data_IF_676639476878
#
_entry.id   IF_676639476878
#
_cell.length_a   1.000
_cell.length_b   1.000
_cell.length_c   1.000
_cell.angle_alpha   90.00
_cell.angle_beta   90.00
_cell.angle_gamma   90.00
#
_symmetry.space_group_name_H-M   'P 1'
#
loop_
_entity.id
_entity.type
_entity.pdbx_description
1 polymer ?
#
# COMPACT_ATOMS: atom_id res chain seq x y z
N UNK A 1 13.43 10.78 -21.48
CA UNK A 1 14.12 9.92 -20.10
C UNK A 1 12.43 9.52 -19.79
N UNK A 2 12.22 8.13 -19.65
CA UNK A 2 10.96 7.50 -18.87
C UNK A 2 11.26 8.20 -17.47
N UNK A 3 9.99 9.09 -17.30
CA UNK A 3 10.02 9.44 -15.95
C UNK A 3 9.72 8.16 -14.71
N UNK A 4 10.33 8.75 -13.47
CA UNK A 4 9.77 7.07 -12.50
C UNK A 4 8.49 6.94 -12.57
N UNK A 5 8.28 5.46 -11.84
CA UNK A 5 6.98 5.41 -11.01
C UNK A 5 7.08 6.63 -10.40
N UNK A 6 7.52 6.45 -9.14
CA UNK A 6 7.46 7.85 -8.27
C UNK A 6 7.32 9.17 -8.97
N UNK A 7 7.64 9.15 -9.51
CA UNK A 7 7.01 10.54 -10.25
C UNK A 7 5.74 10.65 -10.83
N UNK A 8 5.80 9.77 -11.55
CA UNK A 8 3.71 9.46 -11.87
C UNK A 8 2.83 8.96 -11.15
N UNK A 9 3.64 9.02 -9.78
CA UNK A 9 2.68 8.78 -8.49
C UNK A 9 2.60 10.20 -7.85
N UNK A 10 2.98 11.35 -8.66
CA UNK A 10 3.44 12.40 -7.95
C UNK A 10 4.24 12.86 -7.30
N UNK A 11 5.06 12.17 -7.07
CA UNK A 11 6.31 11.86 -5.81
C UNK A 11 5.78 11.79 -4.66
N UNK A 12 6.40 12.38 -3.48
CA UNK A 12 6.16 11.60 -2.22
C UNK A 12 4.57 12.39 -1.80
N UNK A 13 4.41 13.44 -2.28
CA UNK A 13 3.24 14.26 -1.97
C UNK A 13 1.41 13.29 -2.69
N UNK A 14 1.93 13.03 -3.60
CA UNK A 14 1.18 11.97 -4.24
C UNK A 14 0.67 10.59 -3.87
N UNK A 15 1.54 10.01 -3.46
CA UNK A 15 2.08 9.17 -2.79
C UNK A 15 1.19 8.92 -1.44
N UNK A 16 1.81 9.96 -0.66
CA UNK A 16 0.77 10.07 0.99
C UNK A 16 -0.61 9.89 0.76
N UNK A 17 -1.31 11.19 -0.67
CA UNK A 17 -2.37 10.46 -0.61
C UNK A 17 -3.01 9.56 -0.89
N UNK A 18 -2.50 8.34 -2.14
CA UNK A 18 -3.11 7.76 -2.77
C UNK A 18 -3.04 6.42 -1.71
N UNK A 19 -1.64 6.81 -0.11
CA UNK A 19 -1.66 5.97 1.23
C UNK A 19 -2.98 6.33 2.44
N UNK A 20 -3.07 7.71 2.21
CA UNK A 20 -4.17 7.73 2.97
C UNK A 20 -5.47 7.36 2.15
N UNK A 21 -5.78 7.35 1.32
CA UNK A 21 -6.97 6.95 0.48
C UNK A 21 -7.18 5.55 0.73
N UNK A 22 -5.96 4.50 0.68
CA UNK A 22 -6.15 3.09 1.03
C UNK A 22 -6.44 2.37 1.92
N UNK A 23 -6.06 3.50 3.09
CA UNK A 23 -6.12 2.85 4.45
C UNK A 23 -7.30 3.25 4.59
N UNK A 24 -8.52 4.06 4.31
CA UNK A 24 -9.72 4.58 4.44
C UNK A 24 -10.72 3.76 3.65
N UNK A 25 -10.12 3.04 2.06
CA UNK A 25 -10.91 1.83 1.52
C UNK A 25 -10.45 0.62 2.70
N UNK A 26 -9.71 0.48 2.90
CA UNK A 26 -9.23 -0.63 3.87
C UNK A 26 -10.14 -0.73 5.07
N UNK A 27 -10.78 0.53 5.92
CA UNK A 27 -11.02 0.51 6.83
C UNK A 27 -12.57 0.31 6.97
N UNK A 28 -13.10 0.74 5.48
CA UNK A 28 -14.34 0.39 4.94
C UNK A 28 -14.69 -0.99 4.64
N UNK A 29 -13.64 -1.68 4.59
CA UNK A 29 -14.35 -3.17 3.60
C UNK A 29 -14.40 -3.98 5.02
N UNK A 30 -15.57 -4.83 4.59
CA UNK A 30 -15.59 -5.94 5.67
C UNK A 30 -15.10 -6.96 5.88
N UNK A 31 -13.95 -7.18 4.71
CA UNK A 31 -13.23 -8.07 4.59
C UNK A 31 -11.92 -8.01 4.79
N UNK A 32 -11.23 -6.48 5.44
CA UNK A 32 -10.42 -6.24 5.41
C UNK A 32 -10.27 -5.62 6.64
N UNK A 33 -11.25 -4.95 7.40
CA UNK A 33 -11.71 -3.83 8.29
C UNK A 33 -10.75 -3.98 9.84
N UNK A 34 -11.33 -5.66 10.25
CA UNK A 34 -10.75 -6.10 11.38
C UNK A 34 -9.18 -6.29 11.23
N UNK A 35 -8.14 -5.45 10.38
CA UNK A 35 -7.07 -5.28 10.73
C UNK A 35 -6.44 -3.68 10.56
N UNK A 36 -7.36 -3.00 10.52
CA UNK A 36 -7.33 -1.53 10.68
C UNK A 36 -7.62 -0.79 11.30
N UNK A 37 -9.56 -1.44 12.14
CA UNK A 37 -10.17 -0.63 12.63
C UNK A 37 -9.05 -1.20 14.78
N UNK A 38 -8.75 -1.76 14.81
CA UNK A 38 -7.72 -1.30 16.49
C UNK A 38 -7.04 -0.11 16.04
N UNK A 39 -7.38 0.23 15.02
CA UNK A 39 -5.88 1.37 14.87
C UNK A 39 -6.85 2.73 14.83
N UNK A 40 -8.50 2.52 14.86
CA UNK A 40 -9.22 3.73 14.63
C UNK A 40 -9.21 5.29 15.73
N UNK A 41 -8.81 4.36 16.72
CA UNK A 41 -8.96 5.42 17.82
C UNK A 41 -6.95 5.83 18.67
N UNK A 42 -6.59 5.02 17.78
CA UNK A 42 -4.92 5.32 17.93
C UNK A 42 -3.98 6.30 16.83
N UNK A 43 -4.27 7.30 16.81
CA UNK A 43 -3.57 8.38 15.61
C UNK A 43 -2.42 8.32 15.29
N UNK A 44 -1.62 8.19 16.49
CA UNK A 44 -0.08 8.08 16.28
C UNK A 44 0.41 6.95 15.89
N UNK A 45 -0.44 5.58 15.84
CA UNK A 45 0.47 4.59 15.34
C UNK A 45 0.06 4.46 13.83
N UNK A 46 -1.29 4.66 14.01
CA UNK A 46 -2.14 4.29 12.61
C UNK A 46 -1.19 5.57 11.36
N UNK A 47 -0.75 6.96 11.68
CA UNK A 47 0.40 7.44 11.38
C UNK A 47 1.50 6.83 11.28
N UNK A 48 2.00 6.44 12.32
CA UNK A 48 3.49 5.05 12.06
C UNK A 48 3.14 4.39 10.93
N UNK A 49 1.74 3.76 10.67
CA UNK A 49 1.81 2.51 9.89
C UNK A 49 1.85 2.93 8.34
N UNK A 50 0.90 4.54 7.96
CA UNK A 50 0.80 5.20 6.72
C UNK A 50 2.77 5.69 6.47
N UNK A 51 3.42 6.23 7.15
CA UNK A 51 4.20 7.14 7.22
C UNK A 51 5.50 5.67 6.30
N UNK A 52 5.30 4.59 7.07
CA UNK A 52 5.95 2.88 6.38
C UNK A 52 5.69 2.80 5.27
N UNK A 53 4.16 2.75 5.28
CA UNK A 53 3.63 2.34 3.66
C UNK A 53 4.28 3.15 2.82
N UNK A 54 4.20 4.60 2.94
CA UNK A 54 4.55 5.88 2.37
C UNK A 54 6.34 5.59 1.66
N UNK A 55 6.85 5.16 2.54
CA UNK A 55 8.34 5.48 2.49
C UNK A 55 8.40 4.01 1.74
N UNK A 56 7.86 2.57 1.82
CA UNK A 56 7.89 1.43 1.23
C UNK A 56 7.35 1.74 -0.20
N UNK A 57 6.60 2.85 -0.63
CA UNK A 57 5.99 2.70 -1.64
C UNK A 57 6.95 4.15 -2.84
N UNK A 58 7.29 4.86 -2.00
CA UNK A 58 8.50 5.75 -2.18
C UNK A 58 9.43 4.63 -3.20
N UNK A 59 9.95 3.72 -2.07
CA UNK A 59 11.41 3.21 -2.52
C UNK A 59 10.90 2.10 -3.76
N UNK A 60 9.79 1.34 -3.58
CA UNK A 60 9.18 0.75 -4.98
C UNK A 60 9.07 0.78 -5.96
N UNK A 61 8.47 2.30 -6.07
CA UNK A 61 8.36 3.08 -7.23
C UNK A 61 9.38 4.12 -7.87
N UNK A 62 10.71 3.59 -7.37
CA UNK A 62 11.85 4.39 -7.78
C UNK A 62 11.96 5.47 -7.29
N UNK A 63 11.64 5.96 -6.41
CA UNK A 63 12.25 6.81 -5.65
C UNK A 63 13.43 7.55 -4.84
N UNK A 64 13.93 8.51 -4.69
CA UNK A 64 15.35 8.46 -3.85
C UNK A 64 15.74 8.01 -2.64
N UNK A 65 14.50 7.79 -1.89
CA UNK A 65 14.57 7.10 -0.66
C UNK A 65 14.81 5.90 -0.78
N UNK A 66 15.82 4.94 0.74
CA UNK A 66 15.62 3.32 0.49
C UNK A 66 14.30 3.94 1.68
N UNK A 67 13.89 2.34 2.12
CA UNK A 67 13.01 2.28 2.38
C UNK A 67 13.98 1.18 4.00
N UNK A 68 13.51 1.45 5.30
CA UNK A 68 14.40 1.02 5.92
C UNK A 68 13.31 0.48 6.99
N UNK A 69 12.17 -0.01 6.87
CA UNK A 69 11.11 -0.49 7.92
C UNK A 69 11.39 -1.95 7.73
N UNK A 70 10.54 -2.40 8.03
CA UNK A 70 10.46 -4.16 8.26
C UNK A 70 10.21 -4.84 6.78
N UNK A 71 10.92 -5.94 6.41
CA UNK A 71 10.49 -6.54 5.14
C UNK A 71 9.26 -7.10 5.39
N UNK A 72 8.76 -7.68 3.77
CA UNK A 72 7.22 -7.63 3.60
C UNK A 72 7.11 -8.85 4.57
N UNK A 73 7.73 -10.00 4.69
CA UNK A 73 7.24 -11.09 5.31
C UNK A 73 7.38 -10.79 7.12
N UNK A 74 8.25 -10.16 7.32
CA UNK A 74 8.48 -9.47 8.92
C UNK A 74 7.08 -9.07 9.52
N UNK A 75 6.68 -7.94 8.28
CA UNK A 75 5.71 -7.15 8.59
C UNK A 75 4.15 -7.78 8.50
N UNK A 76 4.10 -9.04 8.22
CA UNK A 76 3.15 -9.73 7.80
C UNK A 76 2.58 -10.72 8.45
N UNK A 77 3.90 -11.38 8.90
CA UNK A 77 4.19 -12.92 9.40
C UNK A 77 2.88 -12.85 11.08
N UNK A 78 2.12 -13.89 11.04
CA UNK A 78 1.39 -13.72 12.28
C UNK A 78 -0.07 -12.68 11.76
N UNK A 79 -0.44 -12.04 10.95
CA UNK A 79 -1.78 -11.96 10.13
C UNK A 79 -2.37 -13.36 10.08
N UNK A 80 -2.06 -14.09 9.53
CA UNK A 80 -2.62 -15.27 8.68
C UNK A 80 -3.44 -14.40 7.33
N UNK A 81 -2.98 -14.02 7.07
CA UNK A 81 -3.17 -13.29 5.59
C UNK A 81 -4.18 -14.61 4.24
N UNK A 82 -5.39 -14.83 4.13
CA UNK A 82 -5.27 -15.35 3.15
C UNK A 82 -5.36 -14.90 1.73
N UNK A 83 -5.60 -15.38 0.80
CA UNK A 83 -5.29 -15.26 -0.61
C UNK A 83 -6.43 -14.07 -1.34
N UNK A 84 -7.60 -14.68 -0.42
CA UNK A 84 -9.00 -13.44 -0.39
C UNK A 84 -8.64 -12.04 -0.28
N UNK A 85 -8.66 -12.43 1.17
CA UNK A 85 -8.40 -10.60 1.50
C UNK A 85 -7.08 -10.35 1.00
N UNK A 86 -6.25 -10.73 0.23
CA UNK A 86 -4.83 -10.12 -0.51
C UNK A 86 -5.74 -8.74 -1.37
N UNK A 87 -6.56 -10.37 -2.17
CA UNK A 87 -7.21 -9.61 -3.36
C UNK A 87 -8.22 -8.52 -3.07
N UNK A 88 -8.36 -8.43 -1.91
CA UNK A 88 -9.63 -6.83 -1.56
C UNK A 88 -8.77 -5.87 -0.63
N UNK A 89 -7.54 -6.29 -0.38
CA UNK A 89 -6.33 -5.17 -0.07
C UNK A 89 -5.91 -4.40 -1.55
N UNK A 90 -5.63 -5.28 -2.87
CA UNK A 90 -5.29 -5.20 -4.25
C UNK A 90 -6.24 -4.21 -4.51
N UNK A 91 -7.75 -4.77 -4.92
CA UNK A 91 -8.66 -3.94 -5.21
C UNK A 91 -8.82 -2.23 -4.26
N UNK A 92 -9.11 -2.70 -3.12
CA UNK A 92 -8.72 -1.02 -2.33
C UNK A 92 -7.68 -0.16 -2.84
N UNK A 93 -6.75 -0.81 -3.13
CA UNK A 93 -5.43 -0.12 -3.31
C UNK A 93 -5.74 0.72 -4.57
N UNK A 94 -6.58 -0.01 -6.04
CA UNK A 94 -7.09 0.18 -7.24
C UNK A 94 -8.18 1.43 -6.99
N UNK A 95 -8.92 1.35 -6.29
CA UNK A 95 -9.75 2.26 -5.77
C UNK A 95 -9.38 3.55 -5.41
N UNK A 96 -8.31 3.33 -4.60
CA UNK A 96 -7.68 4.66 -4.30
C UNK A 96 -6.53 5.34 -5.65
N UNK A 97 -6.27 4.50 -6.45
CA UNK A 97 -5.29 4.93 -7.57
C UNK A 97 -6.28 5.81 -8.41
N UNK A 98 -7.67 5.24 -8.56
CA UNK A 98 -8.44 5.51 -9.36
C UNK A 98 -8.65 7.27 -9.23
N UNK A 99 -9.27 7.47 -7.64
CA UNK A 99 -9.64 8.24 -6.77
C UNK A 99 -8.67 9.18 -6.80
N UNK A 100 -7.55 9.04 -7.10
CA UNK A 100 -6.52 10.14 -7.28
C UNK A 100 -5.77 10.37 -8.39
N UNK A 101 -6.77 9.93 -9.95
CA UNK A 101 -6.46 9.95 -11.28
C UNK A 101 -5.09 9.53 -11.87
N UNK A 102 -4.77 8.67 -11.33
CA UNK A 102 -3.42 7.70 -11.90
C UNK A 102 -3.47 7.12 -12.84
N UNK A 103 -2.59 7.62 -13.82
CA UNK A 103 -2.88 6.59 -15.41
C UNK A 103 -2.64 5.42 -15.49
N UNK A 104 -3.26 4.29 -16.69
CA UNK A 104 -3.14 3.03 -16.69
C UNK A 104 -2.42 2.21 -16.49
N UNK A 105 -1.13 3.01 -17.35
CA UNK A 105 0.35 2.46 -17.10
C UNK A 105 0.84 1.88 -15.97
N UNK A 106 0.47 3.53 -14.83
CA UNK A 106 1.39 3.78 -13.80
C UNK A 106 0.41 2.38 -13.07
N UNK A 107 -0.81 2.53 -13.37
CA UNK A 107 -1.19 1.48 -12.41
C UNK A 107 -1.15 -0.21 -12.48
N UNK A 108 -0.62 -0.42 -13.94
CA UNK A 108 0.17 -1.63 -14.56
C UNK A 108 1.07 -2.07 -13.34
N UNK A 109 1.98 -1.05 -13.87
CA UNK A 109 3.18 -0.93 -12.57
C UNK A 109 3.05 -1.06 -11.16
N UNK A 110 2.15 -0.84 -10.81
CA UNK A 110 2.35 -1.16 -9.58
C UNK A 110 1.48 -2.43 -8.83
N UNK A 111 0.48 -2.44 -10.03
CA UNK A 111 -0.35 -4.15 -9.84
C UNK A 111 1.17 -5.40 -9.97
N UNK A 112 1.76 -5.13 -10.78
CA UNK A 112 3.49 -5.46 -11.38
C UNK A 112 4.32 -5.67 -9.99
N UNK A 113 4.30 -4.50 -9.11
CA UNK A 113 5.12 -4.61 -7.90
C UNK A 113 3.79 -5.22 -6.56
N UNK A 114 2.40 -5.20 -6.66
CA UNK A 114 2.43 -5.96 -5.62
C UNK A 114 1.92 -7.50 -5.94
N UNK A 115 1.79 -7.91 -7.30
CA UNK A 115 1.91 -9.32 -7.32
C UNK A 115 3.33 -9.99 -6.81
N UNK A 116 4.34 -9.30 -6.82
CA UNK A 116 5.94 -9.69 -6.65
C UNK A 116 5.92 -9.61 -5.07
N UNK A 117 5.09 -9.18 -4.56
CA UNK A 117 4.97 -8.94 -3.10
C UNK A 117 4.18 -9.94 -2.46
N UNK A 118 3.53 -10.79 -3.09
CA UNK A 118 2.16 -11.71 -2.98
C UNK A 118 2.43 -12.97 -2.05
N UNK A 119 3.49 -13.66 -2.52
CA UNK A 119 4.21 -14.60 -1.67
C UNK A 119 4.73 -14.66 -0.68
N UNK A 120 5.35 -13.09 -0.42
CA UNK A 120 6.11 -12.80 1.00
C UNK A 120 4.48 -12.17 1.84
N UNK A 121 3.40 -12.35 1.43
CA UNK A 121 2.34 -11.38 2.47
C UNK A 121 1.47 -12.66 2.63
N UNK A 122 1.13 -13.36 2.11
CA UNK A 122 0.13 -14.75 2.24
C UNK A 122 0.70 -15.46 2.80
N UNK A 123 0.10 -16.25 3.83
CA UNK A 123 0.20 -17.08 4.64
C UNK A 123 -0.04 -18.40 4.14
N UNK A 124 1.43 -18.95 4.75
CA UNK A 124 1.22 -20.72 3.61
C UNK A 124 0.35 -21.68 4.12
#
# INVERSE_FOLDING_TARGET
>A
MSNSLFDRLGGRNGISKIVDDTVENHMNNTNVNARFLPFKDKPEQLATIKNHTVDFFQAGSGGPNKYSGKDMVTAHTGMNISPAEYMHVVDDIFMALDKNGIDEDSKKDVLSILWSLKGMIIAK
#
